data_IF_578879599195
#
_entry.id   IF_578879599195
#
_cell.length_a   1.000
_cell.length_b   1.000
_cell.length_c   1.000
_cell.angle_alpha   90.00
_cell.angle_beta   90.00
_cell.angle_gamma   90.00
#
_symmetry.space_group_name_H-M   'P 1'
#
loop_
_entity.id
_entity.type
_entity.pdbx_description
1 polymer ?
#
# COMPACT_ATOMS: atom_id res chain seq x y z
N UNK A 1 27.79 41.79 17.27
CA UNK A 1 27.42 40.55 17.92
C UNK A 1 25.95 40.05 18.72
N UNK A 2 25.28 41.08 18.47
CA UNK A 2 24.16 40.80 19.37
C UNK A 2 22.94 41.08 19.03
N UNK A 3 22.56 39.83 17.44
CA UNK A 3 21.33 40.05 16.63
C UNK A 3 20.73 38.21 16.36
N UNK A 4 21.52 37.73 16.80
CA UNK A 4 21.53 36.07 16.84
C UNK A 4 20.44 35.86 18.03
N UNK A 5 20.02 35.94 18.90
CA UNK A 5 19.40 35.17 20.31
C UNK A 5 18.12 35.31 20.11
N UNK A 6 17.17 36.64 19.45
CA UNK A 6 15.76 36.29 19.56
C UNK A 6 14.61 35.37 19.48
N UNK A 7 15.17 34.68 18.15
CA UNK A 7 13.99 33.68 17.96
C UNK A 7 14.23 32.03 18.55
N UNK A 8 15.53 32.01 19.36
CA UNK A 8 15.60 31.03 20.52
C UNK A 8 14.79 31.01 21.49
N UNK A 9 14.28 32.39 22.21
CA UNK A 9 13.69 32.85 23.08
C UNK A 9 12.26 32.18 22.67
N UNK A 10 11.59 32.59 22.06
CA UNK A 10 10.45 32.71 21.72
C UNK A 10 9.73 31.30 21.12
N UNK A 11 10.84 30.12 20.79
CA UNK A 11 10.45 28.70 20.84
C UNK A 11 10.24 28.02 22.62
N UNK A 12 10.76 28.59 22.89
CA UNK A 12 10.63 27.56 24.01
C UNK A 12 9.91 28.35 25.41
N UNK A 13 9.11 29.40 24.86
CA UNK A 13 7.85 29.77 25.58
C UNK A 13 6.68 29.23 24.99
N UNK A 14 6.62 28.62 23.90
CA UNK A 14 5.69 28.35 23.40
C UNK A 14 5.39 26.78 24.17
N UNK A 15 6.68 25.81 23.60
CA UNK A 15 6.74 24.77 24.32
C UNK A 15 6.09 24.49 26.29
N UNK A 16 6.45 25.19 26.79
CA UNK A 16 5.80 25.67 28.38
C UNK A 16 4.35 25.64 28.59
N UNK A 17 3.58 26.16 27.44
CA UNK A 17 1.72 26.16 28.03
C UNK A 17 0.89 25.25 27.18
N UNK A 18 1.30 23.88 27.39
CA UNK A 18 0.78 22.89 26.95
C UNK A 18 0.40 22.11 27.68
N UNK A 19 1.22 22.18 28.70
CA UNK A 19 1.02 20.88 30.11
C UNK A 19 -0.07 21.78 31.05
N UNK A 20 -0.97 22.58 31.26
CA UNK A 20 -1.84 22.38 32.28
C UNK A 20 -3.37 22.47 31.55
N UNK A 21 -3.98 21.65 31.24
CA UNK A 21 -5.93 21.72 31.12
C UNK A 21 -5.86 20.12 31.03
N UNK A 22 -5.90 19.59 32.25
CA UNK A 22 -6.98 18.47 31.83
C UNK A 22 -6.77 17.77 33.79
N UNK A 23 -7.46 18.98 34.67
CA UNK A 23 -7.51 18.16 36.13
C UNK A 23 -8.88 19.12 36.66
N UNK A 24 -9.78 18.49 36.93
CA UNK A 24 -10.73 19.04 37.72
C UNK A 24 -12.11 18.65 37.31
N UNK A 25 -13.05 17.56 37.54
CA UNK A 25 -14.53 17.66 36.89
C UNK A 25 -14.54 15.91 37.63
N UNK A 26 -14.16 16.06 39.01
CA UNK A 26 -14.77 14.80 39.69
C UNK A 26 -16.34 15.14 40.15
N UNK A 27 -16.93 13.75 39.75
CA UNK A 27 -18.30 12.92 40.66
C UNK A 27 -18.10 12.00 40.84
N UNK A 28 -18.29 11.55 41.87
CA UNK A 28 -18.24 10.40 42.44
C UNK A 28 -19.46 8.93 42.32
N UNK A 29 -19.11 7.87 42.21
CA UNK A 29 -19.79 6.97 42.35
C UNK A 29 -19.03 5.61 42.81
N UNK A 30 -19.01 5.17 43.72
CA UNK A 30 -18.92 4.15 44.44
C UNK A 30 -19.96 2.94 43.56
N UNK A 31 -18.60 1.88 42.41
CA UNK A 31 -18.98 0.41 42.49
C UNK A 31 -17.53 0.12 42.25
N UNK A 32 -17.71 -0.51 43.52
CA UNK A 32 -16.54 -1.91 43.57
C UNK A 32 -16.70 -3.24 42.90
N UNK A 33 -16.26 -3.18 41.54
CA UNK A 33 -16.29 -4.20 40.38
C UNK A 33 -14.88 -4.82 40.75
N UNK A 34 -15.29 -6.41 41.05
CA UNK A 34 -13.91 -7.30 41.44
C UNK A 34 -13.24 -7.77 39.59
N UNK A 35 -11.90 -7.53 40.46
CA UNK A 35 -11.58 -8.07 39.21
C UNK A 35 -10.85 -9.23 39.61
N UNK A 36 -12.00 -10.07 37.95
CA UNK A 36 -11.62 -11.75 37.69
C UNK A 36 -9.75 -11.87 37.98
N UNK A 37 -9.26 -12.20 38.42
CA UNK A 37 -8.22 -13.29 38.51
C UNK A 37 -7.86 -14.06 37.06
N UNK A 38 -6.93 -13.63 35.99
CA UNK A 38 -7.53 -14.61 35.09
C UNK A 38 -6.85 -15.58 35.18
N UNK A 39 -6.95 -16.78 34.88
CA UNK A 39 -6.72 -18.40 35.17
C UNK A 39 -5.70 -18.89 34.64
N UNK A 40 -5.42 -19.72 35.16
CA UNK A 40 -3.45 -19.78 34.52
C UNK A 40 -3.87 -20.59 33.62
N UNK A 41 -2.96 -20.08 32.36
CA UNK A 41 -3.24 -21.22 31.12
C UNK A 41 -2.37 -22.01 31.20
N UNK A 42 -2.61 -23.29 31.02
CA UNK A 42 -2.56 -24.89 31.04
C UNK A 42 -1.30 -24.87 29.56
N UNK A 43 -0.65 -24.74 29.99
CA UNK A 43 1.12 -25.72 29.09
C UNK A 43 0.22 -26.77 28.37
N UNK A 44 0.15 -26.59 27.25
CA UNK A 44 0.13 -27.89 26.66
C UNK A 44 1.14 -28.13 25.58
N UNK A 45 1.85 -29.08 26.27
CA UNK A 45 3.25 -29.09 25.81
C UNK A 45 3.05 -30.54 24.34
N UNK A 46 2.80 -29.97 23.10
CA UNK A 46 2.69 -31.00 21.68
C UNK A 46 4.41 -31.15 21.66
N UNK A 47 5.39 -31.88 21.03
CA UNK A 47 6.44 -31.85 20.93
C UNK A 47 5.83 -32.47 19.26
N UNK A 48 6.21 -31.68 17.99
CA UNK A 48 5.98 -32.67 16.86
C UNK A 48 7.58 -32.20 16.54
N UNK A 49 8.49 -33.43 16.38
CA UNK A 49 9.44 -33.81 15.87
C UNK A 49 8.98 -33.97 14.51
N UNK A 50 9.54 -33.23 13.42
CA UNK A 50 9.93 -33.97 12.08
C UNK A 50 10.76 -33.10 11.08
N UNK A 51 12.42 -33.97 11.32
CA UNK A 51 13.45 -33.25 9.90
C UNK A 51 12.84 -34.10 8.93
N UNK A 52 13.57 -33.74 7.71
CA UNK A 52 14.11 -34.58 7.07
C UNK A 52 12.74 -33.96 5.63
N UNK A 53 13.38 -32.88 4.56
CA UNK A 53 13.67 -32.46 3.27
C UNK A 53 14.69 -33.02 2.84
N UNK A 54 14.31 -33.71 2.17
CA UNK A 54 15.48 -33.79 0.72
C UNK A 54 14.43 -34.47 -0.41
N UNK A 55 14.29 -34.00 -1.28
CA UNK A 55 13.50 -33.71 -2.57
C UNK A 55 13.49 -32.62 -3.76
N UNK A 56 14.70 -32.14 -4.19
CA UNK A 56 14.58 -31.35 -5.49
C UNK A 56 14.95 -32.34 -6.59
N UNK A 57 13.48 -32.66 -6.96
CA UNK A 57 13.62 -33.20 -8.34
C UNK A 57 12.58 -32.02 -9.34
N UNK A 58 13.82 -32.01 -10.42
CA UNK A 58 13.56 -31.27 -11.79
C UNK A 58 12.41 -31.89 -12.59
N UNK A 59 11.18 -30.73 -12.49
CA UNK A 59 10.47 -30.97 -13.67
C UNK A 59 10.72 -30.48 -15.29
N UNK A 60 11.40 -31.70 -15.88
CA UNK A 60 11.19 -31.05 -17.50
C UNK A 60 10.24 -30.47 -17.72
N UNK A 61 10.31 -29.06 -18.53
CA UNK A 61 9.68 -28.57 -19.29
C UNK A 61 9.35 -29.46 -20.61
N UNK A 62 8.09 -29.90 -20.99
CA UNK A 62 7.89 -30.52 -22.04
C UNK A 62 6.88 -29.61 -22.75
N UNK A 63 8.04 -29.37 -23.98
CA UNK A 63 7.89 -28.62 -25.44
C UNK A 63 6.69 -29.34 -25.93
N UNK A 64 5.62 -28.94 -25.64
CA UNK A 64 4.43 -30.11 -26.60
C UNK A 64 4.30 -29.54 -28.13
N UNK A 65 4.47 -30.99 -29.01
CA UNK A 65 4.43 -30.80 -30.62
C UNK A 65 3.00 -30.32 -31.13
N UNK A 66 2.73 -29.56 -31.95
CA UNK A 66 2.10 -29.00 -32.24
C UNK A 66 1.47 -30.65 -33.50
N UNK A 67 0.26 -30.66 -32.65
CA UNK A 67 -0.77 -31.88 -33.27
C UNK A 67 -1.69 -31.22 -34.33
N UNK A 68 -0.57 -32.00 -35.40
CA UNK A 68 -2.19 -32.00 -36.88
C UNK A 68 -3.12 -32.60 -36.74
N UNK A 69 -4.19 -32.27 -36.82
CA UNK A 69 -5.89 -32.66 -36.94
C UNK A 69 -5.93 -34.01 -38.06
N UNK A 70 -6.47 -34.98 -37.34
CA UNK A 70 -6.54 -36.00 -38.31
C UNK A 70 -8.36 -35.47 -38.82
N UNK A 71 -7.96 -35.45 -39.71
CA UNK A 71 -9.06 -35.59 -40.92
C UNK A 71 -9.31 -34.73 -41.36
N UNK A 72 -9.07 -34.79 -43.27
CA UNK A 72 -9.31 -34.91 -44.55
C UNK A 72 -10.28 -33.74 -45.34
N UNK A 73 -10.51 -32.72 -44.71
CA UNK A 73 -10.93 -31.66 -45.14
C UNK A 73 -10.02 -30.44 -45.81
N UNK A 74 -10.08 -30.47 -47.18
CA UNK A 74 -9.45 -29.46 -47.80
C UNK A 74 -10.10 -28.15 -47.76
N UNK A 75 -9.61 -27.48 -46.63
CA UNK A 75 -9.57 -25.87 -46.71
C UNK A 75 -8.96 -25.36 -47.82
N UNK A 76 -9.08 -24.02 -47.95
CA UNK A 76 -7.82 -23.43 -48.88
C UNK A 76 -7.28 -22.57 -48.08
N UNK A 77 -6.04 -23.27 -48.79
CA UNK A 77 -4.52 -22.29 -48.34
C UNK A 77 -4.84 -20.71 -48.79
N UNK A 78 -5.23 -20.18 -47.31
CA UNK A 78 -5.04 -18.90 -46.72
C UNK A 78 -4.31 -18.58 -45.88
N UNK A 79 -3.31 -18.12 -45.82
CA UNK A 79 -2.33 -16.64 -45.22
C UNK A 79 -2.11 -17.33 -43.73
N UNK A 80 -1.46 -17.77 -43.49
CA UNK A 80 -0.16 -17.38 -42.44
C UNK A 80 0.32 -16.05 -42.59
N UNK A 81 -0.11 -14.84 -42.22
CA UNK A 81 0.05 -13.58 -42.43
C UNK A 81 1.48 -13.34 -42.13
N UNK A 82 2.37 -13.69 -42.05
CA UNK A 82 4.10 -13.01 -42.03
C UNK A 82 3.89 -11.89 -41.40
N UNK A 83 3.87 -11.39 -39.96
CA UNK A 83 4.21 -10.37 -39.67
C UNK A 83 5.40 -9.68 -39.76
N UNK A 84 5.39 -8.62 -41.00
CA UNK A 84 6.68 -7.84 -41.48
C UNK A 84 6.96 -7.21 -40.65
N UNK A 85 7.87 -7.25 -39.61
CA UNK A 85 8.45 -6.06 -38.67
C UNK A 85 9.07 -5.11 -39.73
N UNK A 86 8.44 -4.11 -40.02
CA UNK A 86 8.80 -2.64 -40.70
C UNK A 86 9.31 -2.06 -39.81
N UNK A 87 10.78 -2.28 -40.06
CA UNK A 87 11.88 -1.25 -39.17
C UNK A 87 11.79 -0.82 -40.33
N UNK A 88 11.07 0.42 -39.56
CA UNK A 88 11.83 2.09 -40.56
C UNK A 88 12.86 2.80 -40.44
N UNK A 89 13.95 2.26 -40.45
CA UNK A 89 15.55 3.39 -39.62
C UNK A 89 14.84 4.48 -40.53
N UNK A 90 14.93 5.60 -39.44
CA UNK A 90 14.64 6.90 -39.44
C UNK A 90 16.13 7.22 -39.18
N UNK A 91 16.98 7.08 -40.75
CA UNK A 91 18.06 7.83 -40.24
C UNK A 91 17.84 8.96 -40.81
N UNK A 92 18.26 10.16 -38.96
CA UNK A 92 18.24 11.22 -39.43
C UNK A 92 19.17 11.44 -38.30
N UNK A 93 20.15 12.68 -39.09
CA UNK A 93 21.78 13.32 -38.83
C UNK A 93 21.29 13.71 -37.59
N UNK A 94 22.79 13.54 -36.66
CA UNK A 94 23.27 13.94 -35.46
C UNK A 94 23.77 15.17 -35.27
N UNK A 95 23.66 16.24 -36.18
CA UNK A 95 24.04 17.57 -36.31
C UNK A 95 23.13 18.68 -36.30
N UNK A 96 21.86 18.60 -36.26
CA UNK A 96 21.35 20.37 -36.53
C UNK A 96 20.27 19.89 -35.58
N UNK A 97 20.16 19.36 -34.39
CA UNK A 97 19.40 20.16 -33.43
C UNK A 97 19.85 21.09 -31.87
N UNK A 98 20.97 21.59 -32.01
CA UNK A 98 21.98 21.83 -30.98
C UNK A 98 21.50 23.29 -30.52
N UNK A 99 20.71 23.93 -31.33
CA UNK A 99 20.64 25.58 -31.39
C UNK A 99 19.50 26.21 -31.14
N UNK A 100 18.74 25.53 -30.51
CA UNK A 100 17.29 26.85 -30.65
C UNK A 100 16.40 26.35 -29.52
N UNK A 101 16.53 26.32 -28.15
CA UNK A 101 16.35 26.44 -27.10
C UNK A 101 17.05 27.06 -25.66
N UNK A 102 17.54 28.09 -25.97
CA UNK A 102 18.32 28.78 -24.72
C UNK A 102 17.64 30.30 -24.67
N UNK A 103 16.45 30.55 -24.99
CA UNK A 103 16.29 31.99 -24.77
C UNK A 103 14.53 31.65 -24.31
N UNK A 104 14.51 31.55 -23.01
CA UNK A 104 13.56 32.33 -22.37
C UNK A 104 13.21 31.91 -20.50
N UNK A 105 14.48 32.18 -20.08
CA UNK A 105 14.33 31.89 -18.15
C UNK A 105 14.72 33.62 -17.59
N UNK A 106 13.84 34.21 -18.02
CA UNK A 106 13.64 35.44 -17.73
C UNK A 106 12.65 35.86 -17.33
N UNK A 107 12.15 35.85 -16.00
CA UNK A 107 11.02 36.84 -15.65
C UNK A 107 9.99 36.26 -14.95
N UNK A 108 9.78 35.43 -14.17
CA UNK A 108 8.66 35.52 -12.69
C UNK A 108 9.55 35.29 -11.80
N UNK A 109 9.71 36.37 -11.10
CA UNK A 109 9.87 36.39 -9.67
C UNK A 109 8.33 36.93 -9.38
N UNK A 110 8.29 36.18 -8.96
CA UNK A 110 6.45 36.36 -7.95
C UNK A 110 7.36 36.03 -6.45
N UNK A 111 7.80 36.80 -5.74
CA UNK A 111 7.79 36.86 -4.46
C UNK A 111 6.63 36.31 -3.38
N UNK A 112 5.52 36.09 -4.01
CA UNK A 112 4.34 36.12 -3.03
C UNK A 112 2.78 35.25 -3.32
N UNK A 113 3.23 34.54 -4.38
CA UNK A 113 2.04 33.95 -5.07
C UNK A 113 1.94 32.69 -3.63
N UNK A 114 1.55 33.21 -2.80
CA UNK A 114 0.55 31.72 -1.30
C UNK A 114 -0.14 31.29 -2.26
N UNK A 115 0.55 29.79 -3.52
CA UNK A 115 -0.42 29.15 -3.92
C UNK A 115 -0.92 28.71 -2.64
N UNK A 116 -2.61 28.57 -3.19
CA UNK A 116 -3.79 28.22 -2.34
C UNK A 116 -3.34 26.78 -1.70
N UNK A 117 -3.16 26.95 -0.25
CA UNK A 117 -2.89 25.31 0.17
C UNK A 117 -3.83 24.40 -0.26
N UNK A 118 -3.72 23.57 -0.88
CA UNK A 118 -4.18 22.82 -1.59
C UNK A 118 -5.18 22.11 -0.54
N UNK A 119 -6.01 22.65 0.25
CA UNK A 119 -6.56 22.16 1.88
C UNK A 119 -6.74 20.31 1.32
N UNK A 120 -6.29 19.84 2.25
CA UNK A 120 -6.64 18.32 1.44
C UNK A 120 -8.13 17.98 1.50
N UNK A 121 -8.47 17.58 0.54
CA UNK A 121 -10.07 17.20 0.30
C UNK A 121 -10.60 16.29 1.41
N UNK A 122 -11.84 16.86 2.37
CA UNK A 122 -12.42 16.06 2.99
C UNK A 122 -12.29 14.44 2.85
N UNK A 123 -12.24 13.32 3.11
CA UNK A 123 -12.42 12.27 3.28
C UNK A 123 -13.76 11.70 2.51
N UNK A 124 -14.42 11.15 1.46
CA UNK A 124 -15.77 10.90 1.59
C UNK A 124 -15.95 10.07 2.56
N UNK A 125 -15.47 9.34 2.29
CA UNK A 125 -15.72 7.86 3.88
C UNK A 125 -14.81 7.70 4.30
N UNK A 126 -14.65 7.12 5.46
CA UNK A 126 -13.92 6.34 6.32
C UNK A 126 -14.23 5.15 7.07
N UNK A 127 -13.64 4.31 6.18
CA UNK A 127 -13.91 3.10 7.45
C UNK A 127 -12.64 2.78 8.42
N UNK A 128 -13.12 2.63 9.33
CA UNK A 128 -12.86 2.25 10.42
C UNK A 128 -12.52 0.60 11.01
N UNK A 129 -11.53 -0.05 11.11
CA UNK A 129 -11.90 -1.72 11.75
C UNK A 129 -11.00 -2.58 12.65
N UNK A 130 -11.27 -2.76 13.34
CA UNK A 130 -10.40 -4.33 14.69
C UNK A 130 -10.48 -5.03 13.55
N UNK A 131 -9.20 -6.08 13.10
CA UNK A 131 -9.34 -7.60 12.73
C UNK A 131 -8.21 -8.09 13.64
N UNK A 132 -8.92 -9.18 14.39
CA UNK A 132 -8.38 -10.47 15.15
C UNK A 132 -7.10 -11.25 13.82
N UNK A 133 -6.02 -11.16 14.31
CA UNK A 133 -5.54 -12.39 13.31
C UNK A 133 -4.81 -13.45 14.16
N UNK A 134 -4.83 -14.30 14.00
CA UNK A 134 -3.69 -15.71 14.41
C UNK A 134 -2.29 -15.36 13.67
N UNK A 135 -1.67 -16.00 13.97
CA UNK A 135 -0.04 -16.42 13.70
C UNK A 135 -0.45 -16.94 11.98
N UNK A 136 0.49 -16.08 10.77
CA UNK A 136 -0.09 -16.66 9.79
C UNK A 136 -1.37 -16.30 9.13
N UNK A 137 -2.36 -15.77 9.52
CA UNK A 137 -3.75 -15.54 9.09
C UNK A 137 -3.29 -13.80 8.28
N UNK A 138 -4.29 -14.21 7.58
CA UNK A 138 -3.92 -12.18 6.59
C UNK A 138 -5.79 -12.28 6.72
N UNK A 139 -5.98 -11.01 6.36
CA UNK A 139 -7.33 -10.26 5.95
C UNK A 139 -6.60 -9.36 4.59
N UNK A 140 -8.20 -9.44 3.78
CA UNK A 140 -7.85 -8.91 2.91
C UNK A 140 -9.36 -7.98 2.69
N UNK A 141 -8.84 -6.58 1.93
CA UNK A 141 -9.83 -5.42 2.04
C UNK A 141 -9.80 -4.96 0.08
N UNK A 142 -10.76 -5.26 -0.46
CA UNK A 142 -11.15 -4.54 -1.52
C UNK A 142 -11.35 -3.69 -1.71
N UNK A 143 -10.58 -2.77 -2.86
CA UNK A 143 -11.00 -1.15 -3.02
C UNK A 143 -11.16 -0.96 -4.76
N UNK A 144 -11.78 -0.71 -5.19
CA UNK A 144 -12.57 -0.26 -6.20
C UNK A 144 -12.31 0.93 -6.63
N UNK A 145 -11.66 1.40 -7.69
CA UNK A 145 -11.56 2.87 -7.81
C UNK A 145 -10.56 3.21 -9.24
N UNK A 146 -10.12 4.48 -9.73
CA UNK A 146 -9.72 4.85 -10.75
C UNK A 146 -8.66 5.98 -10.51
N UNK A 147 -7.56 6.40 -11.47
CA UNK A 147 -6.66 6.91 -11.42
C UNK A 147 -6.94 8.67 -10.93
N UNK A 148 -8.34 8.71 -10.77
CA UNK A 148 -8.34 10.22 -10.28
C UNK A 148 -8.79 9.68 -8.76
N UNK A 149 -8.75 9.01 -8.17
CA UNK A 149 -9.60 8.03 -6.92
C UNK A 149 -8.13 8.07 -5.95
N UNK A 150 -8.34 8.55 -4.65
CA UNK A 150 -7.35 8.20 -3.67
C UNK A 150 -7.75 7.20 -2.51
N UNK A 151 -6.85 6.66 -1.79
CA UNK A 151 -7.49 6.20 -0.56
C UNK A 151 -5.88 6.50 0.76
N UNK A 152 -6.29 6.89 1.60
CA UNK A 152 -5.11 6.90 2.93
C UNK A 152 -4.99 6.11 3.49
N UNK A 153 -4.71 4.88 3.70
CA UNK A 153 -4.28 3.88 4.37
C UNK A 153 -3.50 3.77 5.79
N UNK A 154 -3.76 3.72 6.70
CA UNK A 154 -3.42 3.48 8.42
C UNK A 154 -4.01 2.41 8.92
N UNK A 155 -2.72 1.58 9.15
CA UNK A 155 -2.50 0.15 9.68
C UNK A 155 -1.64 0.63 10.54
N UNK A 156 -2.40 -0.25 12.30
CA UNK A 156 -1.92 -0.34 13.66
C UNK A 156 -1.83 -1.67 14.16
N UNK A 157 -0.96 -2.32 14.73
CA UNK A 157 -0.61 -3.10 15.18
C UNK A 157 0.46 -3.16 16.58
N UNK A 158 -0.06 -4.24 17.56
CA UNK A 158 0.49 -3.91 18.57
C UNK A 158 2.09 -4.35 18.90
N UNK A 159 2.52 -4.94 17.93
CA UNK A 159 3.85 -5.57 17.78
C UNK A 159 4.76 -5.70 15.98
N UNK A 160 5.62 -5.05 16.34
CA UNK A 160 6.36 -5.01 15.03
C UNK A 160 6.48 -6.27 13.74
N UNK A 161 5.29 -7.07 13.71
CA UNK A 161 5.46 -8.48 13.21
C UNK A 161 4.26 -8.44 11.86
N UNK A 162 3.46 -7.11 11.50
CA UNK A 162 2.60 -7.12 10.49
C UNK A 162 3.20 -6.97 9.18
N UNK A 163 3.00 -8.21 8.34
CA UNK A 163 3.21 -7.96 6.88
C UNK A 163 1.95 -7.03 6.25
N UNK A 164 2.12 -6.34 5.09
CA UNK A 164 0.98 -6.01 4.32
C UNK A 164 1.75 -5.85 2.76
N UNK A 165 0.47 -5.57 1.98
CA UNK A 165 0.78 -5.42 1.06
C UNK A 165 -0.72 -4.56 -0.03
N UNK A 166 -0.17 -3.67 -0.96
CA UNK A 166 -1.31 -3.36 -1.95
C UNK A 166 -0.88 -4.10 -3.14
N UNK A 167 -1.83 -4.70 -3.75
CA UNK A 167 -1.94 -5.62 -5.14
C UNK A 167 -2.93 -5.20 -5.77
N UNK A 168 -3.08 -5.42 -7.41
CA UNK A 168 -4.27 -5.57 -7.83
C UNK A 168 -3.87 -6.09 -9.24
N UNK A 169 -5.30 -6.60 -10.33
CA UNK A 169 -5.24 -6.58 -11.29
C UNK A 169 -5.45 -5.61 -12.23
N UNK A 170 -4.78 -5.00 -12.62
CA UNK A 170 -5.25 -4.09 -13.85
C UNK A 170 -4.46 -4.71 -14.81
N UNK A 171 -4.89 -4.57 -16.15
CA UNK A 171 -4.33 -5.36 -17.39
C UNK A 171 -4.62 -6.58 -17.08
N UNK A 172 -5.06 -7.16 -16.95
CA UNK A 172 -5.28 -8.99 -16.63
C UNK A 172 -3.74 -9.85 -16.04
N UNK A 173 -3.12 -8.96 -15.19
CA UNK A 173 -2.14 -9.52 -14.84
C UNK A 173 -2.26 -8.84 -12.80
N UNK A 174 -1.40 -9.70 -12.61
CA UNK A 174 -1.24 -9.10 -10.77
C UNK A 174 0.06 -7.85 -10.87
N UNK A 175 -0.31 -7.09 -10.18
CA UNK A 175 0.85 -6.17 -10.06
C UNK A 175 0.80 -5.52 -8.30
N UNK A 176 1.85 -5.73 -7.47
CA UNK A 176 2.50 -5.75 -6.38
C UNK A 176 2.86 -3.98 -6.15
N UNK A 177 2.33 -3.04 -5.82
CA UNK A 177 2.30 -1.80 -5.79
C UNK A 177 3.88 -1.07 -4.26
N UNK A 178 2.80 -2.23 -3.15
CA UNK A 178 4.44 -1.88 -2.48
C UNK A 178 3.78 -3.28 -1.54
N UNK A 179 4.70 -3.66 -0.42
CA UNK A 179 4.85 -5.13 -0.06
C UNK A 179 5.64 -4.32 1.55
N UNK A 180 5.70 -4.55 2.18
CA UNK A 180 6.58 -4.55 3.53
C UNK A 180 6.18 -5.52 4.76
N UNK A 181 7.21 -5.73 5.39
CA UNK A 181 6.88 -6.45 6.81
C UNK A 181 7.87 -5.72 7.66
N UNK A 182 7.31 -6.61 8.91
CA UNK A 182 7.91 -6.52 9.99
C UNK A 182 7.24 -4.82 10.63
N UNK A 183 6.33 -4.77 10.52
CA UNK A 183 5.45 -3.20 10.47
C UNK A 183 4.62 -3.53 12.12
N UNK A 184 4.60 -2.28 12.43
CA UNK A 184 3.87 -2.10 13.39
C UNK A 184 2.65 -0.93 13.70
N UNK A 185 3.14 0.28 12.70
CA UNK A 185 2.02 1.03 12.36
C UNK A 185 3.16 1.41 10.43
N UNK A 186 1.87 1.94 9.86
CA UNK A 186 1.81 2.08 8.42
C UNK A 186 0.85 3.58 8.32
N UNK A 187 1.20 4.61 7.51
CA UNK A 187 0.64 5.60 7.14
C UNK A 187 0.77 5.39 5.19
N UNK A 188 -0.21 5.33 4.42
CA UNK A 188 0.22 5.01 3.07
C UNK A 188 -0.84 5.67 2.24
N UNK A 189 -0.49 6.64 1.16
CA UNK A 189 -1.53 7.48 0.53
C UNK A 189 -1.30 6.35 -0.63
N UNK A 190 -2.39 6.12 -1.22
CA UNK A 190 -2.69 4.57 -2.53
C UNK A 190 -3.46 5.75 -3.25
N UNK A 191 -2.79 5.74 -4.62
CA UNK A 191 -3.51 6.29 -5.99
C UNK A 191 -3.17 5.46 -7.26
N UNK A 192 -4.86 4.64 -7.26
CA UNK A 192 -4.48 3.75 -8.39
C UNK A 192 -4.19 4.09 -10.36
N UNK A 193 -3.10 3.42 -10.68
CA UNK A 193 -3.11 3.93 -11.86
C UNK A 193 -4.19 3.88 -13.12
N UNK A 194 -4.86 3.21 -12.93
CA UNK A 194 -5.78 2.75 -13.28
C UNK A 194 -7.51 2.12 -13.16
N UNK A 195 -8.60 1.52 -13.73
CA UNK A 195 -9.39 1.52 -13.03
C UNK A 195 -9.62 -0.04 -13.04
N UNK A 196 -9.92 -0.16 -11.64
CA UNK A 196 -9.44 -2.08 -11.32
C UNK A 196 -9.91 -2.37 -10.06
N UNK A 197 -9.71 -3.39 -9.58
CA UNK A 197 -9.68 -3.88 -8.61
C UNK A 197 -8.05 -3.66 -7.76
N UNK A 198 -7.94 -3.50 -6.74
CA UNK A 198 -7.34 -3.52 -5.86
C UNK A 198 -7.49 -4.14 -4.60
N UNK A 199 -6.49 -4.80 -3.92
CA UNK A 199 -6.59 -5.39 -2.59
C UNK A 199 -5.67 -4.69 -1.64
N UNK A 200 -5.83 -4.47 -0.75
CA UNK A 200 -5.02 -4.51 1.11
C UNK A 200 -5.13 -5.64 1.33
N UNK A 201 -3.89 -6.60 1.59
CA UNK A 201 -3.36 -7.43 1.88
C UNK A 201 -2.94 -7.26 3.48
N UNK A 202 -3.16 -7.82 4.55
CA UNK A 202 -2.10 -7.63 5.66
C UNK A 202 -2.85 -8.74 6.80
N UNK A 203 -1.37 -8.94 6.50
CA UNK A 203 -1.17 -10.65 7.33
C UNK A 203 0.06 -10.23 8.95
N UNK A 204 -0.82 -11.45 9.97
CA UNK A 204 0.23 -11.57 11.02
C UNK A 204 1.67 -12.54 10.93
N UNK A 205 2.63 -12.09 10.76
CA UNK A 205 3.84 -12.61 10.28
C UNK A 205 4.83 -13.32 11.76
N UNK A 206 4.22 -12.85 12.77
CA UNK A 206 4.41 -12.85 14.09
C UNK A 206 4.56 -13.89 14.77
N UNK A 207 4.92 -14.50 16.02
CA UNK A 207 4.78 -15.36 17.07
C UNK A 207 3.88 -15.65 17.89
N UNK A 208 2.92 -14.51 18.11
CA UNK A 208 1.57 -14.38 18.53
C UNK A 208 0.55 -13.72 17.81
N UNK A 209 -0.87 -14.32 18.57
CA UNK A 209 -2.33 -13.76 18.11
C UNK A 209 -2.16 -11.84 17.98
N UNK A 210 -2.57 -11.24 17.21
CA UNK A 210 -2.71 -9.90 17.35
C UNK A 210 -3.97 -9.52 16.58
N UNK A 211 -4.41 -8.15 17.18
CA UNK A 211 -5.10 -7.21 16.49
C UNK A 211 -4.41 -5.91 16.08
N UNK A 212 -5.04 -6.19 14.49
CA UNK A 212 -4.55 -4.84 13.45
C UNK A 212 -6.12 -3.94 13.85
N UNK A 213 -5.63 -2.77 13.98
CA UNK A 213 -6.55 -1.50 13.19
C UNK A 213 -6.15 -1.62 12.16
N UNK A 214 -7.39 -1.23 11.60
CA UNK A 214 -7.15 -0.73 10.10
C UNK A 214 -8.45 0.44 10.06
N UNK A 215 -7.42 1.47 9.55
CA UNK A 215 -8.25 2.81 8.94
C UNK A 215 -8.68 2.94 7.45
N UNK A 216 -9.13 3.47 6.49
CA UNK A 216 -9.19 3.61 5.23
C UNK A 216 -9.81 4.89 5.16
N UNK A 217 -9.02 5.84 4.87
CA UNK A 217 -10.19 6.98 4.24
C UNK A 217 -10.23 7.34 2.80
N UNK A 218 -11.47 7.38 1.88
CA UNK A 218 -11.67 7.23 0.59
C UNK A 218 -11.75 8.71 0.12
N UNK A 219 -11.41 8.91 -1.23
CA UNK A 219 -11.33 10.02 -1.60
C UNK A 219 -12.01 9.75 -3.41
N UNK A 220 -12.59 10.95 -3.69
CA UNK A 220 -13.25 10.63 -5.08
C UNK A 220 -14.43 9.59 -4.80
N UNK A 221 -14.34 8.97 -6.25
CA UNK A 221 -15.31 7.96 -6.41
C UNK A 221 -14.65 6.30 -6.09
N UNK A 222 -13.82 6.16 -5.42
CA UNK A 222 -13.18 5.18 -4.77
C UNK A 222 -14.28 4.63 -3.89
N UNK A 223 -14.49 3.13 -3.62
CA UNK A 223 -14.98 2.29 -3.35
C UNK A 223 -14.40 1.38 -1.76
N UNK A 224 -14.76 0.39 -1.10
CA UNK A 224 -14.38 -0.58 0.11
C UNK A 224 -15.40 -1.89 0.28
N UNK A 225 -14.76 -2.46 0.20
CA UNK A 225 -15.65 -4.08 0.81
C UNK A 225 -14.44 -4.79 1.59
N UNK A 226 -14.98 -5.45 2.77
CA UNK A 226 -14.19 -6.22 3.18
C UNK A 226 -13.91 -7.92 2.62
N UNK A 227 -13.51 -8.70 2.63
CA UNK A 227 -13.47 -10.08 1.86
C UNK A 227 -13.42 -11.31 3.12
#
# INVERSE_FOLDING_TARGET
>A
MLRWLLPVVALLAFLASTVTAFAASGVGGDAAARIPTPASATTMTGAAEHPDDPGADAVPQAVGPCLDPPDGSRAPAGQCAAVRSATTRLHEDPVTRFALALLTLAACGDEGATLPDAALAVPREVIMATKPLRVGELVEGAMTGGSGDTAVITLSAPIADMGWNIHGHANGGTQVIVEEHDKMDVTYTFSPSDRAEWYLLVRNEGQANMEVVVKVELYGTMAWAWL
#
